data_IF_127195523362
#
_entry.id   IF_127195523362
#
_cell.length_a   1.000
_cell.length_b   1.000
_cell.length_c   1.000
_cell.angle_alpha   90.00
_cell.angle_beta   90.00
_cell.angle_gamma   90.00
#
_symmetry.space_group_name_H-M   'P 1'
#
loop_
_entity.id
_entity.type
_entity.pdbx_description
1 polymer ?
#
# COMPACT_ATOMS: atom_id res chain seq x y z
N UNK A 1 -9.84 -18.09 15.42
CA UNK A 1 -9.04 -18.10 14.62
C UNK A 1 -9.59 -17.39 12.98
N UNK A 2 -10.69 -17.31 13.06
CA UNK A 2 -11.37 -15.95 11.95
C UNK A 2 -10.84 -15.21 11.61
N UNK A 3 -9.18 -14.13 12.87
CA UNK A 3 -9.29 -12.90 12.28
C UNK A 3 -7.99 -12.81 11.07
N UNK A 4 -6.92 -14.47 10.92
CA UNK A 4 -6.29 -14.17 10.16
C UNK A 4 -6.25 -14.00 8.38
N UNK A 5 -7.31 -14.74 7.84
CA UNK A 5 -7.72 -14.92 6.84
C UNK A 5 -8.25 -13.50 6.05
N UNK A 6 -8.33 -12.59 6.61
CA UNK A 6 -8.62 -11.16 5.55
C UNK A 6 -8.27 -11.09 4.71
N UNK A 7 -8.08 -11.82 3.45
CA UNK A 7 -7.73 -11.59 2.17
C UNK A 7 -8.39 -10.25 1.58
N UNK A 8 -7.10 -9.00 1.74
CA UNK A 8 -6.97 -8.19 1.11
C UNK A 8 -8.38 -7.55 2.85
N UNK A 9 -7.44 -6.07 3.12
CA UNK A 9 -7.79 -5.61 4.16
C UNK A 9 -8.75 -4.35 4.22
N UNK A 10 -9.74 -4.78 3.01
CA UNK A 10 -11.01 -4.14 2.58
C UNK A 10 -11.30 -3.61 3.88
N UNK A 11 -12.02 -2.57 4.18
CA UNK A 11 -12.65 -2.09 5.68
C UNK A 11 -14.27 -1.74 5.06
N UNK A 12 -15.26 -2.07 5.07
CA UNK A 12 -16.41 -1.86 4.47
C UNK A 12 -16.79 -0.61 5.25
N UNK A 13 -16.97 0.37 4.60
CA UNK A 13 -17.74 1.94 5.11
C UNK A 13 -18.47 2.38 4.15
N UNK A 14 -19.25 3.73 4.88
CA UNK A 14 -19.89 4.42 3.91
C UNK A 14 -19.61 5.89 3.86
N UNK A 15 -18.05 6.27 3.81
CA UNK A 15 -17.37 7.29 3.53
C UNK A 15 -17.42 8.00 1.94
N UNK A 16 -17.11 8.95 1.83
CA UNK A 16 -17.35 9.57 0.52
C UNK A 16 -15.83 8.45 -0.36
N UNK A 17 -14.57 8.10 -0.02
CA UNK A 17 -14.04 7.69 -0.64
C UNK A 17 -14.85 6.48 -0.69
N UNK A 18 -15.30 5.56 0.02
CA UNK A 18 -15.53 4.22 -0.62
C UNK A 18 -16.13 3.97 -1.93
N UNK A 19 -17.48 5.21 -1.80
CA UNK A 19 -18.58 5.44 -2.66
C UNK A 19 -17.88 5.71 -4.04
N UNK A 20 -16.75 6.53 -4.26
CA UNK A 20 -15.86 6.63 -5.26
C UNK A 20 -15.84 5.58 -6.26
N UNK A 21 -16.31 5.60 -7.68
CA UNK A 21 -15.96 4.65 -8.69
C UNK A 21 -14.44 3.99 -8.33
N UNK A 22 -13.81 2.68 -8.41
CA UNK A 22 -12.27 2.10 -8.09
C UNK A 22 -11.79 2.47 -9.74
N UNK A 23 -12.26 3.13 -10.56
CA UNK A 23 -11.30 3.34 -11.97
C UNK A 23 -11.00 4.86 -11.04
N UNK A 24 -12.04 6.02 -10.73
CA UNK A 24 -11.67 7.06 -10.57
C UNK A 24 -10.07 7.10 -9.10
N UNK A 25 -10.40 6.02 -8.12
CA UNK A 25 -9.86 6.20 -7.49
C UNK A 25 -8.11 5.52 -7.71
N UNK A 26 -7.93 4.47 -8.76
CA UNK A 26 -7.08 4.28 -9.16
C UNK A 26 -6.12 5.50 -10.06
N UNK A 27 -6.82 6.16 -10.86
CA UNK A 27 -5.82 7.17 -11.43
C UNK A 27 -5.35 7.73 -10.65
N UNK A 28 -6.62 8.59 -9.65
CA UNK A 28 -6.30 9.42 -8.85
C UNK A 28 -4.75 9.11 -7.77
N UNK A 29 -4.95 7.72 -7.32
CA UNK A 29 -3.81 7.16 -6.95
C UNK A 29 -2.59 7.28 -7.38
N UNK A 30 -2.33 7.16 -9.09
CA UNK A 30 -1.49 7.08 -9.76
C UNK A 30 -0.79 8.59 -10.27
N UNK A 31 -1.71 9.71 -9.93
CA UNK A 31 -1.75 10.99 -10.61
C UNK A 31 -0.89 11.48 -9.32
N UNK A 32 -1.62 11.01 -7.87
CA UNK A 32 -0.97 11.82 -6.67
C UNK A 32 0.32 11.06 -6.49
N UNK A 33 0.50 9.75 -6.55
CA UNK A 33 1.73 9.55 -6.48
C UNK A 33 3.12 10.12 -7.27
N UNK A 34 2.36 10.21 -8.28
CA UNK A 34 3.04 11.26 -9.22
C UNK A 34 3.59 12.76 -8.89
N UNK A 35 2.71 13.62 -8.47
CA UNK A 35 2.35 14.64 -8.01
C UNK A 35 3.39 14.73 -6.36
N UNK A 36 3.61 13.54 -5.41
CA UNK A 36 4.37 13.21 -4.45
C UNK A 36 6.16 12.92 -4.83
N UNK A 37 6.24 12.24 -6.21
CA UNK A 37 7.39 12.40 -6.65
C UNK A 37 7.87 13.28 -7.24
N UNK A 38 7.00 14.65 -8.32
CA UNK A 38 7.08 15.91 -8.64
C UNK A 38 7.84 16.85 -7.76
N UNK A 39 7.19 16.48 -6.47
CA UNK A 39 7.64 17.65 -5.12
C UNK A 39 8.83 17.48 -4.70
N UNK A 40 9.74 18.55 -5.40
CA UNK A 40 10.97 18.91 -4.95
C UNK A 40 11.16 20.02 -3.73
N UNK A 41 10.26 20.93 -3.66
CA UNK A 41 10.22 21.84 -2.54
C UNK A 41 9.73 21.59 -1.37
N UNK A 42 10.39 22.27 -0.30
CA UNK A 42 9.72 22.20 0.88
C UNK A 42 8.19 22.71 1.22
N UNK A 43 7.26 24.09 0.46
CA UNK A 43 6.36 24.32 0.02
C UNK A 43 4.96 23.32 -0.48
N UNK A 44 5.65 22.16 -1.81
CA UNK A 44 5.38 21.41 -2.61
C UNK A 44 5.01 20.35 -1.72
N UNK A 45 5.72 20.00 -1.16
CA UNK A 45 5.88 18.92 0.21
C UNK A 45 4.61 18.98 1.22
N UNK A 46 4.56 19.89 1.72
CA UNK A 46 3.57 20.61 2.61
C UNK A 46 2.24 20.57 2.28
N UNK A 47 2.13 21.12 1.22
CA UNK A 47 1.10 21.18 0.36
C UNK A 47 0.27 19.30 -0.11
N UNK A 48 1.30 18.38 -0.28
CA UNK A 48 1.25 17.53 -0.48
C UNK A 48 0.78 16.53 0.72
N UNK A 49 1.33 16.64 1.65
CA UNK A 49 1.11 16.89 3.45
C UNK A 49 -0.73 17.01 3.95
N UNK A 50 -0.89 18.23 3.32
CA UNK A 50 -2.18 18.39 3.63
C UNK A 50 -3.31 17.85 2.99
N UNK A 51 -3.24 17.36 1.58
CA UNK A 51 -3.96 17.03 0.38
C UNK A 51 -4.51 15.77 0.82
N UNK A 52 -2.89 14.76 1.29
CA UNK A 52 -3.01 13.43 1.35
C UNK A 52 -3.64 13.46 3.01
N UNK A 53 -3.24 14.00 4.02
CA UNK A 53 -4.02 14.10 4.87
C UNK A 53 -5.57 14.32 5.20
N UNK A 54 -6.31 15.11 4.18
CA UNK A 54 -7.21 15.68 4.03
C UNK A 54 -8.08 14.24 3.86
N UNK A 55 -7.34 13.52 2.29
CA UNK A 55 -8.03 12.50 1.84
C UNK A 55 -8.26 11.31 3.18
N UNK A 56 -6.90 11.16 3.72
CA UNK A 56 -6.97 9.92 5.25
C UNK A 56 -8.14 10.02 6.02
N UNK A 57 -8.74 11.66 6.29
CA UNK A 57 -9.88 12.16 7.25
C UNK A 57 -11.28 11.90 6.21
N UNK A 58 -11.12 12.13 4.99
CA UNK A 58 -12.41 11.25 4.17
C UNK A 58 -12.75 10.37 4.04
N UNK A 59 -11.44 9.72 4.13
CA UNK A 59 -12.26 7.79 4.65
C UNK A 59 -12.79 7.38 5.78
N UNK A 60 -12.58 8.20 6.61
CA UNK A 60 -13.29 8.33 7.79
C UNK A 60 -12.74 7.05 9.04
N UNK A 61 -11.87 6.29 8.28
CA UNK A 61 -10.67 5.21 9.34
C UNK A 61 -9.97 5.96 10.14
N UNK A 62 -9.50 5.31 11.21
CA UNK A 62 -8.92 5.45 12.36
C UNK A 62 -7.34 5.69 11.92
N UNK A 63 -7.04 6.55 12.01
CA UNK A 63 -5.45 6.93 12.11
C UNK A 63 -4.34 5.84 12.31
N UNK A 64 -4.57 5.02 13.42
CA UNK A 64 -3.99 4.13 14.28
C UNK A 64 -4.13 2.83 12.94
N UNK A 65 -4.80 2.40 12.27
CA UNK A 65 -4.89 1.31 10.71
C UNK A 65 -3.44 1.82 10.25
N UNK A 66 -3.75 3.03 9.78
CA UNK A 66 -2.82 3.58 8.86
C UNK A 66 -1.30 3.73 9.43
N UNK A 67 -1.13 3.94 10.80
CA UNK A 67 0.06 3.76 11.25
C UNK A 67 0.77 2.47 11.61
N UNK A 68 -0.62 1.55 11.42
CA UNK A 68 -0.61 -0.13 11.74
C UNK A 68 0.29 -0.50 10.24
N UNK A 69 -0.02 0.16 9.20
CA UNK A 69 0.59 -0.19 8.18
C UNK A 69 1.75 0.37 8.18
N UNK A 70 2.58 1.25 8.70
CA UNK A 70 3.55 1.53 8.23
C UNK A 70 5.26 0.92 9.39
N UNK A 71 4.12 0.09 10.32
CA UNK A 71 5.05 -0.68 10.85
C UNK A 71 5.91 -1.61 10.65
N UNK A 72 5.49 -2.68 9.49
CA UNK A 72 6.10 -3.60 8.61
C UNK A 72 7.47 -2.99 7.42
N UNK A 73 7.03 -1.73 7.08
CA UNK A 73 8.08 -0.77 6.36
C UNK A 73 8.83 0.20 6.86
N UNK A 74 8.61 0.43 8.63
CA UNK A 74 9.63 1.26 9.55
C UNK A 74 11.27 0.86 9.11
N UNK A 75 11.74 -0.24 9.36
CA UNK A 75 13.14 -0.59 9.03
C UNK A 75 13.64 -0.41 7.77
N UNK A 76 12.53 -0.58 6.58
CA UNK A 76 13.34 -0.19 5.16
C UNK A 76 13.52 1.52 5.21
N UNK A 77 12.16 2.09 5.64
CA UNK A 77 12.12 3.55 5.32
C UNK A 77 13.33 4.26 6.43
N UNK A 78 14.00 3.96 7.98
CA UNK A 78 14.72 3.96 8.28
C UNK A 78 16.38 3.35 7.84
N UNK A 79 16.58 2.68 6.91
CA UNK A 79 17.36 2.11 6.42
C UNK A 79 17.77 2.92 5.16
N UNK A 80 17.07 3.55 4.88
CA UNK A 80 17.22 4.43 3.60
C UNK A 80 17.33 6.03 3.54
N UNK A 81 16.84 5.85 4.70
CA UNK A 81 17.12 7.57 5.60
C UNK A 81 18.16 7.57 5.67
N UNK A 82 18.38 6.99 6.62
CA UNK A 82 20.38 6.40 7.36
C UNK A 82 20.92 6.29 6.11
N UNK A 83 20.96 5.57 5.17
CA UNK A 83 21.79 5.97 3.76
C UNK A 83 21.94 7.28 3.74
N UNK A 84 21.04 7.82 2.84
CA UNK A 84 20.47 8.98 2.48
C UNK A 84 21.46 10.16 3.45
N UNK A 85 21.44 10.18 4.31
CA UNK A 85 22.11 11.38 5.32
C UNK A 85 23.88 10.97 5.38
N UNK A 86 23.97 9.75 5.13
CA UNK A 86 25.40 9.63 4.88
C UNK A 86 25.94 9.43 3.70
N UNK A 87 25.59 9.43 2.81
CA UNK A 87 26.34 9.48 0.97
C UNK A 87 25.53 10.38 0.65
N UNK A 88 24.46 11.39 0.91
CA UNK A 88 24.41 12.40 0.21
C UNK A 88 25.64 14.01 0.55
N UNK A 89 26.19 14.27 -0.55
CA UNK A 89 27.52 14.91 -0.19
C UNK A 89 27.42 16.44 -0.74
N UNK A 90 25.73 17.17 -0.53
CA UNK A 90 25.45 18.07 -1.02
C UNK A 90 25.01 19.20 0.33
N UNK A 91 25.79 20.52 -0.03
CA UNK A 91 25.64 21.49 0.85
C UNK A 91 26.61 20.98 1.70
N UNK A 92 26.66 22.25 2.95
CA UNK A 92 27.65 22.27 3.79
C UNK A 92 28.00 21.40 4.60
N UNK A 93 29.24 21.10 5.14
CA UNK A 93 29.55 19.71 6.13
C UNK A 93 29.21 19.95 7.19
N UNK A 94 28.42 19.91 8.22
CA UNK A 94 28.36 19.44 9.19
C UNK A 94 29.67 18.82 10.16
N UNK A 95 29.18 17.13 9.83
CA UNK A 95 30.53 16.95 10.72
C UNK A 95 30.91 15.49 9.61
N UNK A 96 32.14 15.33 9.76
CA UNK A 96 32.79 13.94 8.08
C UNK A 96 33.64 13.16 9.03
N UNK A 97 33.18 12.51 8.85
CA UNK A 97 34.35 10.41 9.37
C UNK A 97 34.71 9.90 8.57
N UNK A 98 35.76 10.08 7.69
CA UNK A 98 36.31 9.90 6.37
C UNK A 98 35.12 9.49 5.04
N UNK A 99 35.02 8.37 4.80
CA UNK A 99 33.99 8.41 3.60
C UNK A 99 32.73 8.86 3.91
N UNK A 100 32.07 9.03 5.13
CA UNK A 100 31.06 9.70 5.58
C UNK A 100 30.48 10.88 5.69
N UNK A 101 30.03 11.64 5.31
CA UNK A 101 30.13 13.03 6.01
C UNK A 101 28.21 13.49 6.29
N UNK A 102 28.13 14.44 7.01
CA UNK A 102 26.86 14.54 7.48
C UNK A 102 26.78 16.31 7.12
N UNK A 103 25.99 15.87 6.14
CA UNK A 103 25.93 17.57 5.66
C UNK A 103 24.44 18.05 6.03
N UNK A 104 24.48 19.38 5.70
CA UNK A 104 22.90 20.04 5.73
C UNK A 104 21.74 19.58 4.22
N UNK A 105 22.08 19.39 2.96
CA UNK A 105 21.69 18.94 2.19
C UNK A 105 21.51 17.30 2.36
N UNK A 106 22.04 16.39 2.42
CA UNK A 106 21.81 14.95 3.26
C UNK A 106 20.57 15.14 3.84
N UNK A 107 20.41 16.06 5.00
CA UNK A 107 19.48 16.01 6.46
C UNK A 107 18.36 16.41 5.30
N UNK A 108 18.25 17.61 4.81
CA UNK A 108 16.74 18.13 3.86
C UNK A 108 16.45 16.83 2.82
N UNK A 109 17.59 16.42 2.10
CA UNK A 109 17.13 15.26 1.01
C UNK A 109 16.22 13.99 1.93
N UNK A 110 16.87 13.71 3.29
CA UNK A 110 16.43 12.51 3.73
C UNK A 110 15.23 12.38 4.59
N UNK A 111 14.80 14.03 4.87
CA UNK A 111 13.77 14.29 5.20
C UNK A 111 12.67 14.77 4.20
N UNK A 112 12.64 15.08 3.20
CA UNK A 112 12.09 15.06 1.94
C UNK A 112 11.63 13.29 1.19
N UNK A 113 12.98 12.36 1.53
CA UNK A 113 12.65 10.54 1.46
C UNK A 113 11.21 10.56 2.11
N UNK A 114 11.67 10.54 3.56
CA UNK A 114 11.25 10.15 4.70
C UNK A 114 9.59 10.27 4.40
N UNK A 115 9.30 11.92 4.33
CA UNK A 115 8.09 12.61 3.78
C UNK A 115 7.70 11.37 2.56
N UNK A 116 8.26 11.68 1.62
CA UNK A 116 7.42 11.03 0.36
C UNK A 116 7.06 9.49 0.37
N UNK A 117 7.95 8.28 1.48
CA UNK A 117 7.37 7.33 1.57
C UNK A 117 6.47 7.05 2.43
N UNK A 118 6.55 8.22 3.38
CA UNK A 118 4.81 8.18 4.32
C UNK A 118 3.58 8.43 3.35
N UNK A 119 4.00 9.42 2.15
CA UNK A 119 2.69 9.84 1.73
C UNK A 119 2.45 8.72 0.96
N UNK A 120 3.32 7.84 0.06
CA UNK A 120 3.20 6.66 -0.95
C UNK A 120 2.26 5.53 0.35
N UNK A 121 2.71 5.06 1.45
CA UNK A 121 2.25 4.58 2.19
C UNK A 121 0.53 5.07 2.28
N UNK A 122 0.07 6.01 3.04
CA UNK A 122 -0.95 6.44 3.32
C UNK A 122 -1.50 6.58 1.62
N UNK A 123 -1.34 6.55 0.49
CA UNK A 123 -2.00 6.24 -0.68
C UNK A 123 -2.72 5.62 -1.20
N UNK A 124 -1.42 4.29 -0.52
CA UNK A 124 -1.77 3.11 -0.84
C UNK A 124 -2.62 2.34 -0.11
N UNK A 125 -2.32 2.82 1.42
CA UNK A 125 -3.19 2.45 2.14
C UNK A 125 -4.72 2.69 2.17
N UNK A 126 -4.79 3.98 1.54
CA UNK A 126 -6.45 4.17 1.36
C UNK A 126 -7.02 3.13 0.25
N UNK A 127 -6.50 3.25 -1.08
CA UNK A 127 -6.56 2.32 -1.76
C UNK A 127 -7.08 1.08 -1.29
N UNK A 128 -6.09 0.50 -0.60
CA UNK A 128 -6.33 -0.94 -0.05
C UNK A 128 -7.44 -1.10 0.94
N UNK A 129 -7.79 -0.19 1.77
CA UNK A 129 -8.62 -0.04 3.17
C UNK A 129 -10.03 0.68 2.58
N UNK A 130 -10.34 0.87 1.20
CA UNK A 130 -11.34 1.78 0.22
C UNK A 130 -11.99 0.53 -0.82
N UNK A 131 -11.05 0.03 -1.24
CA UNK A 131 -11.67 -0.47 -2.30
C UNK A 131 -11.18 -2.33 -2.17
N UNK A 132 -12.03 -2.70 -2.86
CA UNK A 132 -12.40 -4.42 -2.87
C UNK A 132 -11.20 -5.13 -3.77
N UNK A 133 -10.86 -5.76 -3.60
CA UNK A 133 -9.35 -6.46 -4.86
C UNK A 133 -10.40 -7.06 -6.17
N UNK A 134 -11.48 -7.12 -5.81
CA UNK A 134 -12.30 -7.88 -7.30
C UNK A 134 -12.55 -6.35 -8.22
N UNK A 135 -12.55 -5.14 -7.47
CA UNK A 135 -13.35 -4.02 -8.05
C UNK A 135 -12.04 -3.63 -8.68
N UNK A 136 -10.93 -3.72 -7.79
CA UNK A 136 -9.57 -2.58 -8.54
C UNK A 136 -9.58 -3.75 -10.10
N UNK A 137 -9.58 -4.97 -10.07
CA UNK A 137 -9.17 -5.89 -11.09
C UNK A 137 -10.24 -5.23 -12.00
N UNK A 138 -12.00 -5.18 -11.86
CA UNK A 138 -12.60 -5.06 -12.86
C UNK A 138 -11.96 -3.02 -13.15
N UNK A 139 -11.54 -2.06 -12.37
CA UNK A 139 -11.03 -0.86 -12.55
C UNK A 139 -9.71 -1.22 -13.51
N UNK A 140 -8.57 -2.34 -13.34
CA UNK A 140 -7.74 -1.88 -14.31
C UNK A 140 -7.78 -2.42 -15.73
N UNK A 141 -8.87 -3.55 -15.78
CA UNK A 141 -9.48 -4.09 -16.70
C UNK A 141 -10.30 -2.99 -17.95
N UNK A 142 -11.44 -2.03 -17.37
CA UNK A 142 -11.42 -0.88 -17.68
C UNK A 142 -10.44 0.36 -18.47
N UNK A 143 -9.58 0.32 -17.72
CA UNK A 143 -8.32 1.35 -17.76
C UNK A 143 -7.38 0.70 -18.92
N UNK A 144 -6.89 -0.38 -18.96
CA UNK A 144 -6.18 -0.99 -20.16
C UNK A 144 -6.98 -1.25 -21.38
N UNK A 145 -8.42 -1.22 -21.66
CA UNK A 145 -9.11 -1.42 -22.32
C UNK A 145 -8.78 -0.73 -23.64
N UNK A 146 -8.08 0.60 -23.99
CA UNK A 146 -7.37 0.94 -25.16
C UNK A 146 -6.32 -0.09 -25.60
N UNK A 147 -5.47 -0.53 -24.46
CA UNK A 147 -4.60 -1.47 -25.12
C UNK A 147 -4.83 -3.00 -25.64
N UNK A 148 -5.83 -2.94 -25.49
CA UNK A 148 -6.40 -4.60 -25.59
C UNK A 148 -5.74 -4.99 -27.13
N UNK A 149 -5.60 -4.27 -27.83
CA UNK A 149 -5.01 -4.86 -29.41
C UNK A 149 -3.54 -5.24 -28.83
N UNK A 150 -2.94 -5.03 -28.04
CA UNK A 150 -0.93 -5.59 -27.52
C UNK A 150 -1.53 -6.50 -26.63
N UNK A 151 -2.09 -6.30 -25.75
CA UNK A 151 -2.25 -7.41 -24.52
C UNK A 151 -3.45 -8.36 -24.73
N UNK A 152 -3.69 -9.57 -24.46
CA UNK A 152 -4.69 -9.78 -23.49
C UNK A 152 -5.52 -9.94 -22.41
N UNK A 153 -5.52 -8.36 -22.37
CA UNK A 153 -6.25 -7.64 -21.22
C UNK A 153 -7.33 -8.04 -20.51
N UNK A 154 -8.40 -8.90 -21.44
CA UNK A 154 -9.52 -9.39 -21.05
C UNK A 154 -9.33 -10.81 -20.56
N UNK A 155 -8.67 -11.50 -21.05
CA UNK A 155 -7.95 -12.87 -20.38
C UNK A 155 -7.51 -12.63 -19.30
N UNK A 156 -7.08 -12.03 -19.07
CA UNK A 156 -6.05 -11.82 -17.77
C UNK A 156 -6.53 -10.97 -17.03
N UNK A 157 -7.77 -10.52 -17.13
CA UNK A 157 -8.71 -9.90 -16.05
C UNK A 157 -9.86 -10.84 -15.94
N UNK A 158 -10.31 -11.47 -16.58
CA UNK A 158 -11.14 -13.12 -16.43
C UNK A 158 -10.65 -13.74 -15.49
N UNK A 159 -9.24 -14.16 -16.06
CA UNK A 159 -8.50 -15.30 -15.13
C UNK A 159 -8.60 -14.68 -13.76
N UNK A 160 -7.91 -13.39 -13.11
CA UNK A 160 -7.84 -12.76 -11.95
C UNK A 160 -9.22 -12.72 -11.10
N UNK A 161 -10.27 -12.24 -11.93
CA UNK A 161 -11.66 -12.11 -11.24
C UNK A 161 -12.42 -13.36 -10.78
N UNK A 162 -11.94 -14.64 -11.78
CA UNK A 162 -12.46 -15.73 -11.29
C UNK A 162 -11.22 -16.29 -10.09
N UNK A 163 -9.78 -16.50 -10.25
CA UNK A 163 -8.83 -16.85 -9.59
C UNK A 163 -9.67 -15.84 -8.26
N UNK A 164 -9.67 -14.67 -7.61
CA UNK A 164 -10.08 -13.57 -6.56
C UNK A 164 -11.44 -14.07 -5.94
N UNK A 165 -12.23 -14.74 -6.59
CA UNK A 165 -13.39 -15.40 -6.37
C UNK A 165 -13.28 -16.77 -5.57
N UNK A 166 -12.78 -17.43 -6.32
CA UNK A 166 -12.60 -18.85 -6.15
C UNK A 166 -11.53 -18.80 -4.75
N UNK A 167 -10.66 -18.31 -4.54
CA UNK A 167 -9.66 -18.19 -3.34
C UNK A 167 -10.54 -18.53 -1.93
N UNK A 168 -11.50 -17.13 -1.53
CA UNK A 168 -12.42 -17.42 -0.65
C UNK A 168 -13.11 -18.96 -0.42
N UNK A 169 -13.75 -18.79 -1.25
CA UNK A 169 -14.59 -20.08 -1.08
C UNK A 169 -13.56 -21.23 -1.33
N UNK A 170 -12.23 -21.77 -1.32
CA UNK A 170 -11.59 -22.81 -1.10
C UNK A 170 -11.07 -22.64 0.58
N UNK A 171 -10.69 -21.26 0.74
CA UNK A 171 -10.42 -20.65 2.21
C UNK A 171 -11.98 -21.65 2.86
N UNK A 172 -13.28 -21.20 3.14
CA UNK A 172 -14.13 -21.85 3.39
C UNK A 172 -14.20 -23.15 3.54
N UNK A 173 -14.17 -23.80 2.14
CA UNK A 173 -14.22 -25.05 1.88
C UNK A 173 -12.44 -25.66 2.70
N UNK A 174 -11.71 -25.29 2.71
CA UNK A 174 -10.55 -25.68 3.76
C UNK A 174 -10.67 -25.95 5.14
N UNK A 175 -11.63 -24.70 5.70
CA UNK A 175 -11.56 -24.55 7.13
C UNK A 175 -12.54 -25.58 7.43
N UNK A 176 -13.85 -26.23 6.65
CA UNK A 176 -14.73 -26.69 6.70
C UNK A 176 -14.26 -28.46 6.95
N UNK A 177 -13.42 -28.45 5.52
CA UNK A 177 -12.56 -29.85 5.73
C UNK A 177 -11.96 -30.13 7.10
N UNK A 178 -11.10 -28.83 7.58
CA UNK A 178 -10.05 -28.76 8.66
C UNK A 178 -10.65 -29.14 9.96
N UNK A 179 -11.67 -28.51 10.47
CA UNK A 179 -12.80 -28.44 11.46
C UNK A 179 -13.45 -30.08 11.52
N UNK A 180 -13.84 -30.63 10.33
CA UNK A 180 -14.58 -31.71 10.20
C UNK A 180 -13.32 -33.07 10.77
N UNK A 181 -11.98 -32.88 10.22
CA UNK A 181 -11.17 -33.82 10.65
C UNK A 181 -10.75 -33.84 11.99
N UNK A 182 -10.76 -32.42 12.47
CA UNK A 182 -10.73 -32.26 13.88
C UNK A 182 -11.40 -33.14 14.75
N UNK A 183 -12.82 -32.71 14.41
CA UNK A 183 -14.09 -33.48 15.10
C UNK A 183 -13.73 -35.23 15.20
N UNK A 184 -12.94 -35.49 14.03
CA UNK A 184 -12.30 -36.90 14.22
C UNK A 184 -11.45 -37.26 14.77
N UNK A 185 -10.57 -36.14 15.35
CA UNK A 185 -9.59 -36.49 16.27
C UNK A 185 -8.30 -36.83 15.38
N UNK A 186 -8.28 -36.47 14.40
CA UNK A 186 -6.88 -35.54 13.63
C UNK A 186 -6.51 -34.60 14.15
N UNK A 187 -5.20 -34.54 14.36
CA UNK A 187 -4.43 -33.31 14.59
C UNK A 187 -4.21 -32.70 13.32
N UNK A 188 -4.25 -31.36 13.10
CA UNK A 188 -4.21 -30.98 11.80
C UNK A 188 -3.51 -30.16 12.27
N UNK A 189 -1.62 -30.05 11.41
CA UNK A 189 -0.64 -28.81 11.68
C UNK A 189 0.37 -29.12 12.46
N UNK A 190 0.36 -30.19 13.48
CA UNK A 190 1.88 -31.19 13.98
C UNK A 190 2.24 -31.26 12.95
N UNK A 191 3.51 -30.96 11.90
CA UNK A 191 4.24 -31.86 11.54
C UNK A 191 4.79 -32.74 11.89
N UNK A 192 4.88 -34.16 11.74
CA UNK A 192 5.74 -34.85 12.08
C UNK A 192 6.56 -35.00 11.93
N UNK A 193 7.52 -34.59 13.17
CA UNK A 193 8.89 -34.79 13.16
C UNK A 193 9.69 -36.11 13.60
#
# INVERSE_FOLDING_TARGET
MKDKLIIGRYIPGNSLMHKLDPRVKLVGLIVMMLLVFAATNLTTNLIMIAVVTSLVFLTGISLGIFLRGLKPMIAIIIFTVALQILFTHTGDVLWSFGPLALTTGGLSNAAYIFVRFLLIIFLSTILTLTTQPLAITDAMEALLKPVRNILPVHEIALMLSIALRFVPTLLEEADKIMNAQRARGVEIGRAHV
#
